data_IF_180922516896
#
_entry.id   IF_180922516896
#
_cell.length_a   1.000
_cell.length_b   1.000
_cell.length_c   1.000
_cell.angle_alpha   90.00
_cell.angle_beta   90.00
_cell.angle_gamma   90.00
#
_symmetry.space_group_name_H-M   'P 1'
#
loop_
_entity.id
_entity.type
_entity.pdbx_description
1 polymer ?
#
# COMPACT_ATOMS: atom_id res chain seq x y z
N UNK A 1 -22.35 -4.48 -11.29
CA UNK A 1 -21.85 -3.16 -10.36
C UNK A 1 -20.82 -3.38 -9.89
N UNK A 2 -19.14 -2.87 -10.29
CA UNK A 2 -18.29 -3.45 -10.07
C UNK A 2 -17.95 -3.31 -8.31
N UNK A 3 -17.52 -4.08 -7.84
CA UNK A 3 -17.52 -4.01 -6.44
C UNK A 3 -16.25 -3.89 -6.13
N UNK A 4 -16.12 -2.39 -5.38
CA UNK A 4 -15.12 -1.59 -5.12
C UNK A 4 -14.87 -2.14 -3.60
N UNK A 5 -14.94 -2.95 -3.44
CA UNK A 5 -14.40 -3.35 -2.05
C UNK A 5 -13.60 -4.36 -1.34
N UNK A 6 -12.35 -3.65 -1.19
CA UNK A 6 -11.28 -3.39 -1.53
C UNK A 6 -11.06 -3.34 0.06
N UNK A 7 -9.84 -3.88 0.67
CA UNK A 7 -9.52 -3.79 2.07
C UNK A 7 -8.88 -2.04 2.37
N UNK A 8 -9.14 -1.04 3.21
CA UNK A 8 -8.81 0.11 3.17
C UNK A 8 -7.55 0.25 3.33
N UNK A 9 -6.70 1.18 3.38
CA UNK A 9 -5.45 1.18 3.94
C UNK A 9 -4.87 1.54 5.10
N UNK A 10 -4.18 0.85 6.01
CA UNK A 10 -4.04 1.29 6.97
C UNK A 10 -3.26 2.65 7.49
N UNK A 11 -3.50 3.05 8.61
CA UNK A 11 -3.09 4.46 9.31
C UNK A 11 -1.82 4.82 8.86
N UNK A 12 -1.29 4.97 7.81
CA UNK A 12 0.00 5.73 7.41
C UNK A 12 0.28 7.25 8.10
N UNK A 13 1.41 7.79 7.40
CA UNK A 13 2.02 8.70 7.82
C UNK A 13 1.22 9.66 6.43
N UNK A 14 0.79 10.98 6.78
CA UNK A 14 0.03 11.71 5.46
C UNK A 14 0.76 11.65 4.26
N UNK A 15 2.30 11.47 4.05
CA UNK A 15 2.99 11.44 3.30
C UNK A 15 2.88 10.65 2.66
N UNK A 16 3.01 9.65 3.08
CA UNK A 16 2.99 7.65 2.79
C UNK A 16 1.32 7.92 2.03
N UNK A 17 0.42 8.40 2.62
CA UNK A 17 -1.33 8.07 1.92
C UNK A 17 -1.33 8.70 0.94
N UNK A 18 -0.89 10.23 0.98
CA UNK A 18 -0.60 10.60 -0.15
C UNK A 18 0.13 10.48 -1.18
N UNK A 19 1.09 9.78 -0.99
CA UNK A 19 2.07 8.74 -2.13
C UNK A 19 1.51 7.78 -2.80
N UNK A 20 0.38 6.99 -2.10
CA UNK A 20 -0.02 5.82 -2.42
C UNK A 20 -1.31 6.70 -3.30
N UNK A 21 -2.02 7.55 -3.10
CA UNK A 21 -3.27 8.58 -3.85
C UNK A 21 -2.83 8.90 -4.65
N UNK A 22 -1.46 9.26 -4.93
CA UNK A 22 -1.12 10.25 -6.18
C UNK A 22 -0.34 8.71 -7.29
N UNK A 23 -0.28 7.58 -7.00
CA UNK A 23 -0.54 6.15 -7.61
C UNK A 23 -1.60 5.63 -8.21
N UNK A 24 -2.85 6.37 -7.40
CA UNK A 24 -4.26 5.58 -7.39
C UNK A 24 -4.68 4.61 -6.93
N UNK A 25 -3.57 4.08 -5.85
CA UNK A 25 -3.56 3.18 -4.46
C UNK A 25 -4.50 3.54 -3.50
N UNK A 26 -5.81 3.09 -3.32
CA UNK A 26 -6.34 3.67 -2.06
C UNK A 26 -6.54 1.90 -1.31
N UNK A 27 -6.45 1.00 -1.49
CA UNK A 27 -7.13 -0.30 -1.12
C UNK A 27 -5.40 -1.15 -0.75
N UNK A 28 -5.83 -2.41 0.03
CA UNK A 28 -4.46 -2.91 0.17
C UNK A 28 -3.93 -4.15 -1.17
N UNK A 29 -5.50 -4.14 -1.54
CA UNK A 29 -5.42 -5.27 -2.66
C UNK A 29 -4.25 -4.02 -4.31
N UNK A 30 -4.55 -2.97 -3.88
CA UNK A 30 -4.11 -2.73 -5.06
C UNK A 30 -2.73 -2.38 -4.68
N UNK A 31 -2.12 -2.27 -3.23
CA UNK A 31 -0.63 -1.87 -2.92
C UNK A 31 0.17 -3.31 -3.27
N UNK A 32 -0.85 -4.40 -3.11
CA UNK A 32 -0.26 -5.64 -3.42
C UNK A 32 0.32 -5.91 -4.67
N UNK A 33 -0.69 -5.23 -5.72
CA UNK A 33 -0.07 -5.20 -6.78
C UNK A 33 1.25 -4.24 -7.49
N UNK A 34 1.96 -3.96 -6.40
CA UNK A 34 2.95 -2.83 -6.86
C UNK A 34 3.97 -3.62 -5.39
N UNK A 35 5.61 -3.74 -5.73
CA UNK A 35 6.82 -4.22 -5.20
C UNK A 35 6.67 -3.44 -3.84
N UNK A 36 7.38 -3.76 -2.85
CA UNK A 36 8.39 -3.48 -1.74
C UNK A 36 8.72 -1.64 -2.39
N UNK A 37 10.23 -1.93 -3.48
CA UNK A 37 10.63 -1.36 -4.19
C UNK A 37 10.35 -0.05 -4.45
N UNK A 38 8.98 0.13 -5.87
CA UNK A 38 8.46 0.51 -6.18
C UNK A 38 7.67 1.70 -5.21
N UNK A 39 6.68 0.88 -4.03
CA UNK A 39 6.47 1.77 -3.15
C UNK A 39 7.35 2.82 -2.21
N UNK A 40 8.57 2.07 -2.27
CA UNK A 40 9.88 2.67 -1.54
C UNK A 40 10.53 4.36 -2.07
N UNK A 41 9.89 3.71 -3.21
CA UNK A 41 10.77 5.32 -4.90
C UNK A 41 9.61 6.06 -4.66
N UNK A 42 8.60 5.71 -4.16
CA UNK A 42 7.37 6.76 -4.24
C UNK A 42 8.12 8.17 -3.58
N UNK A 43 7.74 9.33 -3.60
CA UNK A 43 8.76 10.32 -3.45
C UNK A 43 7.38 10.80 -1.84
N UNK A 44 7.94 10.44 -0.79
CA UNK A 44 7.00 10.94 0.68
C UNK A 44 6.50 9.75 1.33
N UNK A 45 6.50 8.65 0.63
CA UNK A 45 6.37 7.15 0.89
C UNK A 45 8.20 6.11 2.00
N UNK A 46 7.89 6.66 2.99
CA UNK A 46 8.75 5.93 4.14
C UNK A 46 8.80 4.66 4.48
N UNK A 47 10.32 4.13 4.56
CA UNK A 47 10.18 2.59 5.68
C UNK A 47 9.01 1.86 6.55
N UNK A 48 8.98 3.22 7.05
CA UNK A 48 7.52 3.14 7.92
C UNK A 48 6.23 2.86 7.31
N UNK A 49 5.70 3.49 6.21
CA UNK A 49 4.61 2.90 5.69
C UNK A 49 4.57 1.08 4.75
N UNK A 50 6.41 1.04 4.67
CA UNK A 50 6.16 -0.77 3.88
C UNK A 50 6.01 -0.94 5.38
N UNK A 51 6.57 -0.63 6.34
CA UNK A 51 6.39 -1.90 7.90
C UNK A 51 4.68 -1.80 8.06
N UNK A 52 3.93 -0.96 8.01
CA UNK A 52 2.89 -0.42 8.35
C UNK A 52 2.04 -1.83 7.36
N UNK A 53 2.38 -1.40 5.81
CA UNK A 53 1.60 -2.29 5.21
C UNK A 53 2.12 -3.56 5.04
N UNK A 54 3.11 -3.95 5.62
CA UNK A 54 3.51 -5.00 5.65
C UNK A 54 2.65 -5.70 6.95
N UNK A 55 3.05 -5.27 7.55
CA UNK A 55 1.97 -6.12 9.27
C UNK A 55 0.38 -6.13 8.40
N UNK A 56 -0.47 -5.05 7.68
CA UNK A 56 -1.54 -5.03 7.04
C UNK A 56 -1.58 -5.94 6.06
N UNK A 57 -0.99 -6.35 5.36
CA UNK A 57 -0.84 -7.71 4.48
C UNK A 57 -1.15 -9.12 5.22
N UNK A 58 0.48 -8.92 6.23
CA UNK A 58 0.09 -10.47 7.01
C UNK A 58 -1.16 -10.82 7.53
N UNK A 59 -1.97 -9.84 8.25
CA UNK A 59 -3.39 -9.96 8.71
C UNK A 59 -4.19 -10.41 7.65
N UNK A 60 -3.91 -9.81 6.58
CA UNK A 60 -4.90 -10.31 5.24
C UNK A 60 -4.77 -11.13 4.42
N UNK A 61 -3.39 -12.09 4.88
CA UNK A 61 -2.92 -12.72 3.47
C UNK A 61 -2.41 -12.29 2.72
N UNK A 62 -2.18 -10.88 2.33
CA UNK A 62 -1.87 -9.93 0.88
C UNK A 62 -0.15 -10.46 1.14
N UNK A 63 0.52 -9.87 0.09
CA UNK A 63 2.19 -9.75 0.11
C UNK A 63 1.97 -8.64 -1.32
N UNK A 64 3.62 -8.16 -0.65
CA UNK A 64 4.13 -7.12 -1.73
C UNK A 64 4.28 -7.55 -2.99
N UNK A 65 4.29 -7.65 -4.52
CA UNK A 65 4.27 -8.27 -5.65
C UNK A 65 5.89 -8.36 -5.66
N UNK A 66 6.27 -9.77 -5.68
CA UNK A 66 7.54 -10.14 -6.08
C UNK A 66 7.92 -9.16 -7.82
N UNK A 67 8.97 -8.87 -7.23
CA UNK A 67 10.14 -8.38 -8.57
C UNK A 67 10.91 -8.91 -9.28
#
# INVERSE_FOLDING_TARGET
>A
MSENSGTPLPAISGPAERALAAIGVTTLEQASEHSEKELLALHGFGPKGIKILRESFATHGLAFRED
#
